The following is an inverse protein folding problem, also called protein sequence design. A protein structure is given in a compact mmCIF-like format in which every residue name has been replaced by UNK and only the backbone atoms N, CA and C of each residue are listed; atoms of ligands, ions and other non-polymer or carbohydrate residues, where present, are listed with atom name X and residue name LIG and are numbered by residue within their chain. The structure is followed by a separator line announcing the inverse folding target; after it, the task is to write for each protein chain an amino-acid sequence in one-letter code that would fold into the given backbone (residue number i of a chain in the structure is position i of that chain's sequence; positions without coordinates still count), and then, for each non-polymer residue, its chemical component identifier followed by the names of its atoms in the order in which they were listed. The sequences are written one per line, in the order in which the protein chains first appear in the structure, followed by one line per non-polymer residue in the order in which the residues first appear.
data_IF_005923780062
#
_entry.id   IF_005923780062
#
_cell.length_a   1.000
_cell.length_b   1.000
_cell.length_c   1.000
_cell.angle_alpha   90.00
_cell.angle_beta   90.00
_cell.angle_gamma   90.00
#
_symmetry.space_group_name_H-M   'P 1'
#
loop_
_entity.id
_entity.type
_entity.pdbx_description
1 polymer ?
#
# COMPACT_ATOMS: atom_id res chain seq x y z
N UNK A 1 -24.73 -3.21 -4.39
CA UNK A 1 -24.07 -2.09 -3.85
C UNK A 1 -23.08 -1.98 -4.80
N UNK A 2 -22.63 -0.85 -5.70
CA UNK A 2 -21.70 -0.29 -6.48
C UNK A 2 -20.90 -0.10 -6.64
N UNK A 3 -19.76 0.10 -5.32
CA UNK A 3 -18.53 0.96 -4.89
C UNK A 3 -17.81 -0.04 -3.86
N UNK A 4 -16.34 0.40 -4.23
CA UNK A 4 -15.68 -0.02 -3.76
C UNK A 4 -14.39 0.78 -2.51
N UNK A 5 -14.65 1.83 -2.69
CA UNK A 5 -14.18 3.70 -1.81
C UNK A 5 -15.41 3.93 -1.68
N UNK A 6 -15.43 4.51 -0.29
CA UNK A 6 -15.99 5.67 0.71
C UNK A 6 -15.11 6.64 1.12
N UNK A 7 -15.17 7.74 0.69
CA UNK A 7 -14.71 8.84 0.54
C UNK A 7 -15.93 10.01 1.42
N UNK A 8 -15.29 10.73 2.32
CA UNK A 8 -16.05 11.36 2.88
C UNK A 8 -15.52 12.52 3.67
N UNK A 9 -16.12 13.95 3.92
CA UNK A 9 -15.66 15.35 4.43
C UNK A 9 -15.73 15.18 5.85
N UNK A 10 -15.01 15.81 6.86
CA UNK A 10 -14.82 15.62 8.32
C UNK A 10 -16.38 16.36 8.58
N UNK A 11 -16.98 16.83 7.76
CA UNK A 11 -18.05 17.85 8.94
C UNK A 11 -19.57 16.62 8.35
N UNK A 12 -19.19 15.28 6.94
CA UNK A 12 -20.56 14.71 7.46
C UNK A 12 -20.06 13.27 7.99
N UNK A 13 -19.02 13.49 9.01
CA UNK A 13 -18.34 12.17 9.39
C UNK A 13 -19.53 11.81 10.75
N UNK A 14 -19.99 12.63 11.21
CA UNK A 14 -21.06 12.43 12.53
C UNK A 14 -22.58 11.25 11.59
N UNK A 15 -22.92 12.01 10.70
CA UNK A 15 -24.04 11.05 9.92
C UNK A 15 -23.82 9.99 8.90
N UNK A 16 -22.19 9.99 8.60
CA UNK A 16 -21.67 8.20 8.29
C UNK A 16 -21.71 7.21 9.50
N UNK A 17 -20.67 7.85 10.63
CA UNK A 17 -20.85 6.84 11.64
C UNK A 17 -22.30 5.88 12.20
N UNK A 18 -22.89 6.94 12.05
CA UNK A 18 -25.22 5.96 11.99
C UNK A 18 -24.88 4.72 10.95
N UNK A 19 -24.11 5.01 9.79
CA UNK A 19 -24.59 3.75 9.05
C UNK A 19 -22.89 2.97 9.52
N UNK A 20 -22.36 3.29 10.29
CA UNK A 20 -21.14 2.39 10.68
C UNK A 20 -21.58 0.05 11.35
N UNK A 21 -23.08 -0.33 11.11
CA UNK A 21 -23.61 -1.28 11.33
C UNK A 21 -23.54 -1.64 9.79
N UNK A 22 -23.59 -1.42 8.95
CA UNK A 22 -23.38 -1.69 7.08
C UNK A 22 -22.16 -1.28 6.83
N UNK A 23 -21.41 -0.21 6.88
CA UNK A 23 -20.48 0.33 6.20
C UNK A 23 -19.03 -0.85 7.14
N UNK A 24 -18.82 -1.08 8.40
CA UNK A 24 -17.84 -1.44 9.37
C UNK A 24 -17.86 -2.83 8.78
N UNK A 25 -18.73 -4.11 8.78
CA UNK A 25 -18.53 -5.16 8.83
C UNK A 25 -17.60 -5.56 7.01
N UNK A 26 -18.42 -4.79 6.35
CA UNK A 26 -17.38 -4.74 4.99
C UNK A 26 -16.25 -3.88 4.70
N UNK A 27 -15.65 -2.99 5.93
CA UNK A 27 -14.34 -2.01 5.73
C UNK A 27 -14.39 -0.97 4.55
N UNK A 28 -15.76 -0.43 4.57
CA UNK A 28 -15.71 0.90 3.56
C UNK A 28 -15.89 1.83 4.80
N UNK A 29 -15.69 2.11 6.05
CA UNK A 29 -16.09 3.27 6.95
C UNK A 29 -14.96 3.90 6.61
N UNK A 30 -14.86 5.46 6.35
CA UNK A 30 -14.31 6.36 6.31
C UNK A 30 -13.11 6.49 7.14
N UNK A 31 -12.13 6.09 7.21
CA UNK A 31 -11.12 6.46 8.20
C UNK A 31 -9.85 7.63 8.21
N UNK A 32 -9.72 9.00 9.17
CA UNK A 32 -8.64 10.36 8.68
C UNK A 32 -7.23 9.51 8.83
N UNK A 33 -7.01 8.10 9.34
CA UNK A 33 -5.59 7.80 9.23
C UNK A 33 -5.33 7.03 7.92
N UNK A 34 -6.54 6.82 7.26
CA UNK A 34 -6.37 6.41 5.94
C UNK A 34 -6.41 7.45 4.64
N UNK A 35 -6.59 8.41 5.52
CA UNK A 35 -6.81 9.66 4.08
C UNK A 35 -8.47 9.55 3.37
N UNK A 36 -9.06 8.64 3.76
CA UNK A 36 -10.19 8.36 3.26
C UNK A 36 -11.25 9.56 3.89
N UNK A 37 -10.72 10.61 4.86
CA UNK A 37 -11.55 11.53 4.94
C UNK A 37 -10.46 13.25 4.68
N UNK A 38 -10.93 13.63 3.74
CA UNK A 38 -10.32 14.73 3.31
C UNK A 38 -11.13 15.76 2.67
N UNK A 39 -10.66 16.98 3.25
CA UNK A 39 -11.68 18.09 2.79
C UNK A 39 -11.35 19.12 1.67
N UNK A 40 -10.39 18.37 0.72
CA UNK A 40 -9.83 18.28 -0.29
C UNK A 40 -10.63 17.49 -1.61
N UNK A 41 -10.41 18.05 -2.87
CA UNK A 41 -10.84 17.36 -4.20
C UNK A 41 -9.81 15.94 -4.93
N UNK A 42 -8.55 16.76 -3.95
CA UNK A 42 -7.01 15.64 -4.37
C UNK A 42 -7.31 14.35 -3.41
N UNK A 43 -7.94 14.05 -2.72
CA UNK A 43 -8.06 12.82 -1.87
C UNK A 43 -8.81 11.70 -3.35
N UNK A 44 -9.21 12.52 -4.06
CA UNK A 44 -10.25 11.47 -5.48
C UNK A 44 -8.94 11.22 -6.18
N UNK A 45 -8.60 12.05 -6.72
CA UNK A 45 -7.00 12.23 -7.50
C UNK A 45 -6.01 10.48 -7.07
N UNK A 46 -5.89 11.11 -5.78
CA UNK A 46 -4.67 9.73 -5.36
C UNK A 46 -5.64 8.55 -5.16
N UNK A 47 -6.38 8.60 -4.67
CA UNK A 47 -7.36 7.13 -4.59
C UNK A 47 -7.56 6.62 -6.19
N UNK A 48 -7.85 7.32 -7.19
CA UNK A 48 -7.79 6.77 -8.20
C UNK A 48 -6.38 6.50 -9.07
N UNK A 49 -5.41 6.74 -8.46
CA UNK A 49 -4.02 6.32 -8.83
C UNK A 49 -3.76 5.31 -7.82
N UNK A 50 -4.45 4.58 -6.84
CA UNK A 50 -3.96 3.08 -6.86
C UNK A 50 -3.14 3.60 -5.46
N UNK A 51 -3.24 4.19 -4.51
CA UNK A 51 -3.22 4.41 -3.60
C UNK A 51 -2.95 2.89 -2.02
N UNK A 52 -1.71 2.53 -2.22
CA UNK A 52 -1.56 1.51 -0.92
C UNK A 52 -1.29 1.92 -0.10
N UNK A 53 -1.52 1.97 1.25
CA UNK A 53 -0.91 2.01 2.46
C UNK A 53 -0.42 0.73 3.12
N UNK A 54 0.97 1.43 3.24
CA UNK A 54 1.24 0.10 4.61
C UNK A 54 1.90 0.15 5.52
N UNK A 55 2.05 0.08 6.59
CA UNK A 55 2.48 0.12 7.89
C UNK A 55 3.39 -0.77 8.33
N UNK A 56 4.64 -0.59 9.22
CA UNK A 56 4.98 -1.71 9.63
C UNK A 56 4.44 -2.48 10.84
N UNK A 57 4.58 -3.53 11.40
CA UNK A 57 4.04 -4.41 12.20
C UNK A 57 4.78 -4.24 13.33
N UNK A 58 4.22 -4.49 14.70
CA UNK A 58 4.96 -4.80 15.84
C UNK A 58 6.74 -5.01 15.71
N UNK A 59 6.79 -6.35 14.62
CA UNK A 59 7.97 -6.56 14.37
C UNK A 59 9.12 -6.05 13.69
N UNK A 60 8.21 -4.81 13.04
CA UNK A 60 9.04 -4.11 12.28
C UNK A 60 9.21 -4.64 10.80
N UNK A 61 8.26 -5.48 10.91
CA UNK A 61 7.99 -5.91 9.19
C UNK A 61 7.41 -5.44 8.55
N UNK A 62 7.39 -4.90 7.23
CA UNK A 62 6.25 -4.20 6.52
C UNK A 62 5.95 -5.24 5.30
N UNK A 63 4.85 -5.42 5.39
CA UNK A 63 4.00 -6.38 4.42
C UNK A 63 2.93 -5.41 3.39
N UNK A 64 3.15 -5.61 2.16
CA UNK A 64 2.56 -4.84 1.02
C UNK A 64 1.99 -5.94 -0.18
N UNK A 65 0.70 -6.19 -0.46
CA UNK A 65 0.30 -6.60 -1.64
C UNK A 65 0.95 -5.89 -2.79
N UNK A 66 1.60 -6.32 -3.78
CA UNK A 66 2.06 -5.74 -5.00
C UNK A 66 0.91 -5.85 -6.45
N UNK A 67 0.50 -7.18 -6.18
CA UNK A 67 -0.25 -7.64 -7.54
C UNK A 67 -1.15 -8.29 -7.13
N UNK A 68 -1.88 -9.62 -8.19
CA UNK A 68 -2.68 -10.96 -8.41
C UNK A 68 -1.28 -11.46 -9.45
N UNK A 69 -1.36 -12.63 -9.09
CA UNK A 69 -0.93 -13.91 -10.32
C UNK A 69 -1.67 -13.02 -11.68
N UNK A 70 -3.17 -13.36 -11.88
CA UNK A 70 -3.11 -12.88 -12.98
C UNK A 70 -2.42 -11.44 -14.06
N UNK A 71 -1.53 -10.60 -13.18
CA UNK A 71 -1.16 -9.52 -13.87
C UNK A 71 0.14 -9.60 -14.54
N UNK A 72 0.21 -9.43 -15.64
CA UNK A 72 1.44 -9.28 -16.64
C UNK A 72 2.53 -9.04 -15.20
N UNK A 73 3.72 -10.11 -15.74
CA UNK A 73 4.77 -9.70 -15.07
C UNK A 73 5.69 -8.63 -15.06
N UNK A 74 5.22 -7.64 -16.07
CA UNK A 74 6.10 -6.17 -16.52
C UNK A 74 5.55 -5.32 -15.10
N UNK A 75 4.42 -5.56 -15.25
CA UNK A 75 3.41 -4.62 -14.09
C UNK A 75 3.57 -4.99 -12.78
N UNK A 76 3.78 -6.23 -12.17
CA UNK A 76 4.49 -7.31 -11.06
C UNK A 76 5.32 -6.18 -11.10
N UNK A 77 6.26 -6.45 -11.75
CA UNK A 77 8.02 -5.63 -11.82
C UNK A 77 7.65 -4.19 -11.10
N UNK A 78 6.85 -3.26 -12.19
CA UNK A 78 6.91 -2.07 -11.63
C UNK A 78 6.63 -1.78 -10.44
N UNK A 79 5.26 -2.59 -10.19
CA UNK A 79 4.68 -2.12 -8.32
C UNK A 79 5.66 -2.89 -7.69
N UNK A 80 6.49 -3.73 -7.99
CA UNK A 80 7.36 -3.73 -6.89
C UNK A 80 8.17 -3.08 -6.86
N UNK A 81 9.18 -2.42 -7.82
CA UNK A 81 9.88 -1.51 -7.91
C UNK A 81 9.41 -0.16 -7.29
N UNK A 82 8.30 0.17 -7.42
CA UNK A 82 8.03 1.23 -6.46
C UNK A 82 7.31 0.57 -5.45
N UNK A 83 7.07 0.09 -5.01
CA UNK A 83 6.49 -0.05 -3.47
C UNK A 83 8.39 0.08 -2.70
N UNK A 84 9.06 -0.87 -3.18
CA UNK A 84 10.43 -0.85 -2.60
C UNK A 84 11.29 1.19 -2.49
N UNK A 85 11.12 1.88 -4.08
CA UNK A 85 11.19 2.53 -3.90
C UNK A 85 10.36 3.99 -2.84
N UNK A 86 9.05 3.92 -2.65
CA UNK A 86 8.28 4.09 -1.50
C UNK A 86 9.07 3.87 -0.41
N UNK A 87 9.33 2.73 -0.02
CA UNK A 87 9.70 2.17 1.54
C UNK A 87 11.23 2.98 1.44
N UNK A 88 12.05 3.01 0.26
CA UNK A 88 13.07 3.65 1.03
C UNK A 88 13.14 5.13 1.09
N UNK A 89 12.28 5.65 0.42
CA UNK A 89 11.96 7.45 0.63
C UNK A 89 11.88 7.35 2.07
N UNK A 90 10.74 6.82 2.65
CA UNK A 90 10.37 6.58 3.77
C UNK A 90 10.86 6.13 5.00
N UNK A 91 12.39 6.21 4.65
CA UNK A 91 13.13 5.64 5.96
C UNK A 91 13.09 6.47 7.01
N UNK A 92 12.97 6.72 7.80
CA UNK A 92 12.95 7.32 9.17
C UNK A 92 14.77 7.75 9.47
N UNK A 93 14.88 9.69 9.80
CA UNK A 93 16.04 9.92 9.86
C UNK A 93 16.83 9.46 11.07
N UNK A 94 16.13 8.52 11.84
CA UNK A 94 16.91 7.97 13.33
C UNK A 94 17.39 6.87 13.08
N UNK A 95 17.22 5.93 11.71
CA UNK A 95 17.20 4.64 11.95
C UNK A 95 18.87 4.83 11.13
N UNK A 96 19.74 4.14 12.43
CA UNK A 96 21.22 3.96 12.34
C UNK A 96 21.09 2.32 11.97
N UNK A 97 22.34 1.79 11.02
CA UNK A 97 22.83 0.57 10.94
C UNK A 97 22.09 0.29 9.28
N UNK A 98 21.95 -0.86 9.16
CA UNK A 98 21.24 -1.38 7.97
C UNK A 98 20.03 -1.87 8.30
N UNK A 99 19.17 -0.82 6.91
CA UNK A 99 17.84 -0.79 6.98
C UNK A 99 17.27 -2.29 6.34
N UNK A 100 17.74 -2.82 5.84
CA UNK A 100 16.98 -3.79 5.00
C UNK A 100 17.52 -4.79 5.60
N UNK A 101 17.47 -5.81 6.24
CA UNK A 101 17.69 -7.33 7.39
C UNK A 101 17.54 -8.21 5.76
N UNK A 102 16.28 -8.55 5.61
CA UNK A 102 16.16 -9.29 4.56
C UNK A 102 14.62 -9.08 3.91
N UNK A 103 14.59 -9.76 2.42
CA UNK A 103 13.65 -8.99 1.37
C UNK A 103 12.70 -10.65 1.31
N UNK A 104 11.67 -10.91 0.95
CA UNK A 104 11.12 -12.10 1.21
C UNK A 104 9.88 -12.24 0.17
N UNK A 105 9.70 -12.91 -1.04
CA UNK A 105 8.33 -12.56 -1.74
C UNK A 105 7.46 -14.08 -1.44
N UNK A 106 6.51 -13.92 -1.14
CA UNK A 106 5.29 -14.95 -1.26
C UNK A 106 4.20 -15.06 -1.71
N UNK A 107 3.48 -16.04 -2.09
CA UNK A 107 2.06 -16.14 -2.69
C UNK A 107 1.28 -16.15 -1.27
N UNK A 108 0.01 -16.18 -1.28
CA UNK A 108 -0.74 -16.06 -0.42
C UNK A 108 -0.42 -17.53 0.57
N UNK A 109 -0.61 -18.73 -0.02
CA UNK A 109 -0.34 -19.65 0.87
C UNK A 109 1.44 -20.41 0.17
N UNK A 110 2.06 -20.12 -0.53
CA UNK A 110 2.73 -20.21 -1.15
C UNK A 110 3.99 -20.49 -0.37
N UNK A 111 5.34 -21.41 -0.66
CA UNK A 111 6.59 -20.93 0.39
C UNK A 111 7.33 -19.41 -0.39
N UNK A 112 7.80 -19.08 0.16
CA UNK A 112 8.80 -17.94 0.35
C UNK A 112 10.06 -17.99 -0.17
N UNK A 113 10.29 -16.82 -1.20
CA UNK A 113 11.69 -16.61 -1.46
C UNK A 113 12.43 -15.65 -1.26
N UNK A 114 13.71 -16.21 -0.83
CA UNK A 114 14.46 -15.11 -0.26
C UNK A 114 14.83 -14.03 -1.78
N UNK A 115 14.56 -12.87 -1.55
CA UNK A 115 15.21 -11.88 -2.64
C UNK A 115 17.27 -11.31 -2.01
N UNK A 116 18.13 -10.91 -3.21
CA UNK A 116 18.92 -10.15 -2.79
C UNK A 116 18.74 -8.62 -3.13
N UNK A 117 19.11 -8.32 -1.72
CA UNK A 117 18.96 -7.03 -1.63
C UNK A 117 19.41 -6.01 -2.27
N UNK A 118 20.59 -6.56 -2.69
CA UNK A 118 21.61 -5.52 -3.19
C UNK A 118 21.41 -5.56 -5.00
N UNK A 119 20.90 -6.79 -5.49
CA UNK A 119 20.54 -6.77 -6.58
C UNK A 119 19.31 -5.80 -6.67
N UNK A 120 18.02 -5.97 -5.87
CA UNK A 120 16.61 -5.51 -5.76
C UNK A 120 16.91 -3.38 -5.58
N UNK A 121 17.66 -3.01 -5.04
CA UNK A 121 18.11 -1.59 -5.15
C UNK A 121 18.82 -1.17 -6.38
N UNK A 122 19.71 -2.13 -7.04
CA UNK A 122 20.10 -1.26 -7.73
C UNK A 122 19.48 -1.91 -9.97
N UNK A 123 18.20 -2.59 -9.46
CA UNK A 123 17.58 -3.36 -10.59
C UNK A 123 17.00 -2.10 -11.25
N UNK A 124 17.14 -1.85 -12.33
CA UNK A 124 16.41 -0.12 -13.01
C UNK A 124 15.53 -1.65 -14.41
N UNK A 125 14.12 -1.33 -14.45
CA UNK A 125 14.07 -1.59 -15.76
C UNK A 125 14.44 -1.66 -16.77
N UNK A 126 14.11 -2.80 -17.73
CA UNK A 126 14.82 -2.09 -18.52
C UNK A 126 14.38 -1.60 -19.56
N UNK A 127 14.77 -1.09 -20.48
CA UNK A 127 14.59 0.88 -21.27
C UNK A 127 13.43 0.22 -22.22
N UNK A 128 12.77 -1.23 -22.63
CA UNK A 128 12.08 -1.31 -23.44
C UNK A 128 10.92 -2.14 -22.94
N UNK A 129 9.79 -0.99 -22.67
CA UNK A 129 8.54 -0.80 -23.25
C UNK A 129 7.62 0.12 -22.89
#
# INVERSE_FOLDING_TARGET
MDFDKLIASEDMMPKVASLGRILGPRGLMPNPKTGTVAKSNQAIEEFKQGKVQYRADKTGIVHIPFGKVDFPEEDLLVNFLAAVKSIEANKPSGAKGVYWKSAHVCSSMGPSIRLNIREMLEYKLPANV
#
